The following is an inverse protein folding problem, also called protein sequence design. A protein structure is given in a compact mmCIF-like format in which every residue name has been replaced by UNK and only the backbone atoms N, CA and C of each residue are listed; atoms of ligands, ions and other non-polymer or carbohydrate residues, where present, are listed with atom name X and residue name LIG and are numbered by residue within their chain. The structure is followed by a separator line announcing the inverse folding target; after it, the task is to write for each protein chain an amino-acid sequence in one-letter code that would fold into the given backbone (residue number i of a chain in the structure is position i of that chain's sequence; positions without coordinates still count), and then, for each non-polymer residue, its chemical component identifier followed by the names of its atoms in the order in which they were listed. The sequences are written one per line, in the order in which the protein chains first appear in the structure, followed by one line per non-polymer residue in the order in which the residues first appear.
data_IF_800547609764
#
_entry.id   IF_800547609764
#
_cell.length_a   1.000
_cell.length_b   1.000
_cell.length_c   1.000
_cell.angle_alpha   90.00
_cell.angle_beta   90.00
_cell.angle_gamma   90.00
#
_symmetry.space_group_name_H-M   'P 1'
#
loop_
_entity.id
_entity.type
_entity.pdbx_description
1 polymer ?
#
# COMPACT_ATOMS: atom_id res chain seq x y z
N UNK A 1 29.43 17.13 -1.86
CA UNK A 1 27.95 17.42 -2.58
C UNK A 1 27.37 15.49 -2.40
N UNK A 2 27.92 14.74 -2.64
CA UNK A 2 27.70 13.00 -2.53
C UNK A 2 26.76 13.12 -0.87
N UNK A 3 27.28 13.42 0.14
CA UNK A 3 26.91 13.40 1.92
C UNK A 3 25.58 14.10 1.46
N UNK A 4 25.25 15.18 1.07
CA UNK A 4 24.09 15.95 1.07
C UNK A 4 23.26 14.83 0.59
N UNK A 5 22.91 14.57 -0.57
CA UNK A 5 22.39 13.68 -1.46
C UNK A 5 21.72 12.10 -0.35
N UNK A 6 22.80 11.86 -0.56
CA UNK A 6 22.63 10.33 0.98
C UNK A 6 21.69 10.69 1.92
N UNK A 7 22.23 11.79 2.40
CA UNK A 7 21.35 12.25 4.00
C UNK A 7 20.09 12.65 3.37
N UNK A 8 19.37 13.37 2.48
CA UNK A 8 18.23 13.46 1.67
C UNK A 8 17.25 12.16 1.35
N UNK A 9 17.99 11.49 0.60
CA UNK A 9 17.59 10.05 0.74
C UNK A 9 17.17 9.62 2.07
N UNK A 10 18.07 9.09 2.82
CA UNK A 10 17.73 8.78 4.02
C UNK A 10 16.21 9.18 5.00
N UNK A 11 16.48 10.71 5.12
CA UNK A 11 15.14 11.34 5.26
C UNK A 11 14.38 11.15 4.59
N UNK A 12 14.14 11.10 3.39
CA UNK A 12 13.00 10.77 2.60
C UNK A 12 12.48 9.24 3.13
N UNK A 13 13.68 8.24 3.35
CA UNK A 13 13.09 6.83 3.85
C UNK A 13 12.62 6.85 5.14
N UNK A 14 12.94 7.70 5.91
CA UNK A 14 12.68 7.59 7.51
C UNK A 14 11.04 8.40 7.29
N UNK A 15 10.61 9.56 6.57
CA UNK A 15 9.63 10.38 6.61
C UNK A 15 8.32 9.00 5.75
N UNK A 16 8.45 8.01 4.95
CA UNK A 16 8.03 7.18 4.71
C UNK A 16 7.70 6.14 5.15
N UNK A 17 8.39 5.87 6.36
CA UNK A 17 8.13 5.22 7.18
C UNK A 17 7.36 5.52 8.68
N UNK A 18 7.27 6.26 8.79
CA UNK A 18 5.71 7.43 9.54
C UNK A 18 5.29 7.88 8.76
N UNK A 19 5.14 7.75 7.70
CA UNK A 19 3.78 8.10 6.97
C UNK A 19 2.68 6.88 6.45
N UNK A 20 3.48 5.62 6.37
CA UNK A 20 3.05 4.30 6.56
C UNK A 20 2.54 3.64 7.95
N UNK A 21 3.34 3.97 8.84
CA UNK A 21 2.86 3.69 10.48
C UNK A 21 1.55 4.44 10.50
N UNK A 22 1.73 5.55 10.89
CA UNK A 22 0.57 6.49 10.77
C UNK A 22 -0.51 6.09 10.15
N UNK A 23 -0.54 5.77 8.66
CA UNK A 23 -1.74 5.18 8.09
C UNK A 23 -2.00 4.03 8.35
N UNK A 24 -1.41 2.98 9.03
CA UNK A 24 -2.22 1.51 9.53
C UNK A 24 -2.63 2.24 10.91
N UNK A 25 -2.50 3.13 11.83
CA UNK A 25 -3.10 3.35 13.26
C UNK A 25 -4.63 4.43 12.37
N UNK A 26 -4.07 5.16 12.00
CA UNK A 26 -5.45 6.30 11.02
C UNK A 26 -6.61 4.70 10.58
N UNK A 27 -6.43 4.00 9.81
CA UNK A 27 -7.08 3.35 8.67
C UNK A 27 -7.96 1.89 9.95
N UNK A 28 -6.92 1.82 10.76
CA UNK A 28 -7.46 0.73 11.89
C UNK A 28 -8.54 1.70 12.65
N UNK A 29 -8.68 3.25 13.40
CA UNK A 29 -9.25 3.92 13.81
C UNK A 29 -10.82 4.45 13.14
N UNK A 30 -10.21 4.13 11.96
CA UNK A 30 -12.04 4.67 11.00
C UNK A 30 -12.77 3.24 10.37
N UNK A 31 -11.81 2.38 10.57
CA UNK A 31 -12.86 1.28 10.67
C UNK A 31 -13.44 0.36 11.63
N UNK A 32 -12.97 1.16 12.75
CA UNK A 32 -14.02 1.13 14.22
C UNK A 32 -14.65 2.18 14.54
N UNK A 33 -14.88 3.37 12.98
CA UNK A 33 -16.25 3.95 12.85
C UNK A 33 -17.14 3.04 12.00
N UNK A 34 -18.44 4.37 11.78
CA UNK A 34 -19.47 3.82 10.47
C UNK A 34 -18.83 3.23 8.85
N UNK A 35 -17.69 3.98 9.09
CA UNK A 35 -17.32 3.89 7.92
C UNK A 35 -17.10 2.61 6.97
N UNK A 36 -17.09 1.88 6.27
CA UNK A 36 -16.75 0.31 5.51
C UNK A 36 -15.77 0.80 4.92
N UNK A 37 -15.07 -0.55 4.52
CA UNK A 37 -13.89 -0.76 3.93
C UNK A 37 -13.68 -0.36 2.32
N UNK A 38 -15.39 -0.20 1.93
CA UNK A 38 -15.75 0.00 0.57
C UNK A 38 -15.21 1.82 0.18
N UNK A 39 -15.68 2.57 1.37
CA UNK A 39 -15.15 4.28 1.67
C UNK A 39 -14.16 4.34 1.22
N UNK A 40 -12.92 3.37 2.19
CA UNK A 40 -11.60 3.64 2.28
C UNK A 40 -10.98 3.55 1.24
N UNK A 41 -11.66 2.52 0.11
CA UNK A 41 -10.86 2.36 -1.49
C UNK A 41 -11.86 3.38 -1.92
N UNK A 42 -13.05 4.38 -1.72
CA UNK A 42 -13.52 5.09 -2.32
C UNK A 42 -12.93 6.17 -2.58
N UNK A 43 -12.42 6.82 -1.34
CA UNK A 43 -11.44 8.31 -0.81
C UNK A 43 -9.81 7.72 -1.52
N UNK A 44 -9.33 6.63 -1.07
CA UNK A 44 -8.31 6.36 -2.01
C UNK A 44 -7.92 6.23 -3.35
N UNK A 45 -8.96 5.72 -4.29
CA UNK A 45 -8.78 6.17 -5.48
C UNK A 45 -9.57 7.77 -6.25
N UNK A 46 -10.25 7.67 -5.62
CA UNK A 46 -10.96 8.94 -5.69
C UNK A 46 -10.57 10.31 -6.08
N UNK A 47 -10.16 10.63 -4.39
CA UNK A 47 -9.70 11.50 -4.44
C UNK A 47 -8.07 11.78 -4.74
N UNK A 48 -7.37 10.56 -5.13
CA UNK A 48 -6.02 10.65 -5.43
C UNK A 48 -6.01 11.04 -7.23
N UNK A 49 -7.25 9.86 -7.62
CA UNK A 49 -7.38 10.48 -8.95
C UNK A 49 -7.85 11.80 -9.25
N UNK A 50 -8.18 12.32 -8.74
CA UNK A 50 -8.41 14.18 -8.56
C UNK A 50 -7.52 14.94 -8.63
N UNK A 51 -6.08 14.18 -8.27
CA UNK A 51 -4.51 14.98 -8.20
C UNK A 51 -3.66 14.48 -9.21
N UNK A 52 -4.10 12.95 -9.32
CA UNK A 52 -3.12 12.45 -10.79
C UNK A 52 -3.56 12.57 -11.98
N UNK A 53 -5.24 12.76 -12.21
CA UNK A 53 -5.65 13.12 -13.34
C UNK A 53 -5.22 14.53 -14.65
N UNK A 54 -4.84 15.41 -13.61
CA UNK A 54 -4.48 16.55 -14.49
C UNK A 54 -2.63 16.21 -14.86
N UNK A 55 -1.99 15.31 -14.19
CA UNK A 55 -1.27 15.40 -14.29
C UNK A 55 -1.08 14.06 -15.32
N UNK A 56 -1.72 13.34 -15.28
CA UNK A 56 -1.89 12.10 -16.29
C UNK A 56 -2.11 12.59 -17.56
N UNK A 57 -3.14 13.56 -17.97
CA UNK A 57 -3.39 14.23 -18.65
C UNK A 57 -2.79 15.08 -19.67
N UNK A 58 -1.41 15.57 -19.10
CA UNK A 58 -0.53 16.56 -19.13
C UNK A 58 0.73 15.69 -19.65
N UNK A 59 1.52 14.57 -18.86
CA UNK A 59 2.60 13.90 -19.69
C UNK A 59 1.56 12.88 -20.20
N UNK A 60 1.03 12.30 -20.36
CA UNK A 60 0.30 11.29 -21.37
C UNK A 60 1.09 9.95 -21.37
N UNK A 61 1.25 9.41 -19.95
CA UNK A 61 1.99 8.27 -19.80
C UNK A 61 1.34 7.14 -20.30
N UNK A 62 0.37 6.57 -21.02
CA UNK A 62 -0.13 5.98 -21.83
C UNK A 62 -0.03 5.51 -22.86
N UNK A 63 0.98 6.72 -23.66
CA UNK A 63 2.00 6.57 -24.98
C UNK A 63 3.15 6.00 -24.87
N UNK A 64 3.73 5.81 -23.63
CA UNK A 64 4.82 5.21 -23.25
C UNK A 64 4.84 3.60 -22.37
N UNK A 65 3.75 3.58 -21.95
CA UNK A 65 3.45 2.22 -21.48
C UNK A 65 2.44 1.17 -21.94
N UNK A 66 3.05 -0.20 -21.92
CA UNK A 66 2.06 -1.46 -22.72
C UNK A 66 1.37 -1.68 -22.27
N UNK A 67 -0.08 -2.11 -23.01
CA UNK A 67 -1.56 -2.33 -22.75
C UNK A 67 -1.04 -3.42 -21.19
N UNK A 68 -0.22 -4.19 -21.88
CA UNK A 68 -0.31 -5.68 -20.74
C UNK A 68 0.18 -5.22 -19.03
N UNK A 69 1.40 -4.25 -19.49
CA UNK A 69 1.81 -3.91 -18.12
C UNK A 69 1.23 -2.81 -17.27
N UNK A 70 -0.26 -1.94 -17.83
CA UNK A 70 -1.06 -1.21 -17.33
C UNK A 70 -2.20 -2.13 -16.36
N UNK A 71 -2.04 -3.46 -17.29
CA UNK A 71 -3.49 -4.36 -16.93
C UNK A 71 -2.52 -5.27 -15.65
N UNK A 72 -1.40 -5.45 -15.73
CA UNK A 72 -0.75 -6.30 -14.34
C UNK A 72 -0.54 -5.38 -13.29
N UNK A 73 -0.29 -3.71 -13.38
CA UNK A 73 0.32 -2.88 -12.69
C UNK A 73 -1.16 -2.17 -12.08
N UNK A 74 -2.05 -2.07 -12.64
CA UNK A 74 -3.56 -1.87 -12.46
C UNK A 74 -4.01 -2.62 -11.40
N UNK A 75 -4.00 -3.91 -11.64
CA UNK A 75 -4.65 -5.06 -11.14
C UNK A 75 -3.63 -5.09 -9.49
N UNK A 76 -2.27 -5.36 -9.73
CA UNK A 76 -1.59 -5.63 -8.26
C UNK A 76 -1.98 -3.81 -7.15
N UNK A 77 -2.05 -2.70 -7.96
CA UNK A 77 -2.25 -1.68 -6.97
C UNK A 77 -4.06 -1.52 -6.88
N UNK A 78 -4.62 -2.30 -7.52
CA UNK A 78 -6.28 -2.35 -7.37
C UNK A 78 -6.95 -2.60 -6.44
N UNK A 79 -8.63 -2.73 -6.31
CA UNK A 79 -9.51 -2.85 -5.54
C UNK A 79 -9.06 -4.43 -4.70
N UNK A 80 -8.90 -5.22 -5.36
CA UNK A 80 -8.59 -6.76 -4.70
C UNK A 80 -7.35 -6.62 -3.86
N UNK A 81 -6.12 -6.04 -3.95
CA UNK A 81 -4.89 -5.66 -2.91
C UNK A 81 -5.49 -4.63 -1.79
N UNK A 82 -6.53 -3.75 -2.19
CA UNK A 82 -6.48 -2.54 -1.11
C UNK A 82 -7.65 -2.99 -0.25
N UNK A 83 -8.70 -3.87 -0.80
CA UNK A 83 -9.53 -4.22 0.20
C UNK A 83 -9.47 -5.28 0.78
N UNK A 84 -8.34 -6.43 0.52
CA UNK A 84 -7.36 -7.35 1.24
C UNK A 84 -6.70 -6.79 2.48
N UNK A 85 -6.26 -5.58 2.24
CA UNK A 85 -5.90 -5.01 3.49
C UNK A 85 -6.56 -4.23 4.34
N UNK A 86 -7.38 -3.64 3.76
CA UNK A 86 -8.25 -3.05 4.92
C UNK A 86 -9.59 -4.25 5.69
N UNK A 87 -9.66 -5.31 4.59
CA UNK A 87 -10.13 -6.57 5.60
C UNK A 87 -9.21 -7.03 6.64
N UNK A 88 -7.63 -7.07 6.21
CA UNK A 88 -6.80 -7.00 7.96
C UNK A 88 -7.54 -6.52 9.24
N UNK A 89 -7.39 -5.54 8.76
CA UNK A 89 -7.74 -4.59 10.17
C UNK A 89 -9.58 -4.54 10.66
N UNK A 90 -9.93 -4.93 9.87
CA UNK A 90 -11.27 -5.75 10.93
C UNK A 90 -11.29 -6.76 11.76
N UNK A 91 -10.08 -7.34 11.68
CA UNK A 91 -9.95 -8.70 12.31
C UNK A 91 -8.97 -8.65 13.33
N UNK A 92 -8.13 -7.92 13.21
CA UNK A 92 -6.52 -7.24 13.41
C UNK A 92 -6.02 -6.11 14.24
N UNK A 93 -5.11 -6.58 15.11
CA UNK A 93 -5.24 -4.76 15.17
C UNK A 93 -4.01 -4.16 13.97
N UNK A 94 -3.82 -3.10 14.22
CA UNK A 94 -2.87 -2.11 13.45
C UNK A 94 -1.49 -2.78 13.71
N UNK A 95 -0.71 -3.06 14.79
CA UNK A 95 0.41 -3.44 15.06
C UNK A 95 0.88 -4.43 13.83
N UNK A 96 -0.31 -5.42 13.38
CA UNK A 96 -0.20 -6.80 13.10
C UNK A 96 -0.48 -5.97 11.83
N UNK A 97 -0.95 -4.74 11.36
CA UNK A 97 -0.72 -4.73 9.28
C UNK A 97 0.92 -4.19 9.42
N UNK A 98 1.24 -3.22 10.43
CA UNK A 98 2.55 -2.89 10.55
C UNK A 98 3.91 -4.33 10.63
N UNK A 99 3.57 -5.72 11.43
CA UNK A 99 4.41 -6.89 11.08
C UNK A 99 4.22 -7.44 9.59
N UNK A 100 2.96 -7.69 9.60
CA UNK A 100 2.96 -9.11 8.57
C UNK A 100 2.40 -8.13 7.30
N UNK A 101 2.07 -6.97 7.23
CA UNK A 101 2.28 -6.45 5.76
C UNK A 101 3.53 -5.22 5.13
N UNK A 102 3.67 -4.22 6.34
CA UNK A 102 5.17 -4.16 5.89
C UNK A 102 6.27 -4.28 5.79
N UNK A 103 6.45 -4.80 7.85
CA UNK A 103 7.27 -5.88 7.91
C UNK A 103 7.71 -6.94 6.70
N UNK A 104 6.71 -8.01 6.33
CA UNK A 104 6.99 -9.27 5.27
C UNK A 104 7.38 -8.30 3.99
N UNK A 105 7.11 -7.24 3.80
CA UNK A 105 7.21 -6.56 2.24
C UNK A 105 9.07 -6.86 2.01
N UNK A 106 9.95 -6.61 2.72
CA UNK A 106 10.97 -6.62 2.00
C UNK A 106 11.36 -8.50 2.17
N UNK A 107 11.02 -9.28 3.25
CA UNK A 107 11.14 -10.66 2.80
C UNK A 107 10.97 -11.15 1.30
N UNK A 108 9.41 -11.20 0.47
CA UNK A 108 8.59 -11.33 -0.53
C UNK A 108 9.44 -10.60 -1.54
N UNK A 109 9.77 -9.01 -1.64
CA UNK A 109 10.57 -8.52 -2.33
C UNK A 109 11.53 -8.97 -2.91
N UNK A 110 12.20 -9.34 -1.72
CA UNK A 110 13.86 -10.58 -2.01
C UNK A 110 13.54 -11.86 -2.53
N UNK A 111 12.45 -12.44 -2.53
CA UNK A 111 12.00 -13.36 -2.99
C UNK A 111 11.55 -13.43 -4.70
N UNK A 112 11.13 -12.60 -5.51
CA UNK A 112 10.20 -11.86 -5.94
C UNK A 112 11.68 -11.11 -6.43
N UNK A 113 12.80 -10.53 -6.15
CA UNK A 113 13.48 -9.88 -6.38
C UNK A 113 14.01 -11.30 -7.37
N UNK A 114 14.37 -12.40 -6.37
CA UNK A 114 15.68 -13.12 -6.78
C UNK A 114 15.06 -13.90 -8.38
N UNK A 115 13.80 -14.33 -8.08
CA UNK A 115 13.27 -15.22 -9.64
C UNK A 115 12.77 -14.35 -10.52
N UNK A 116 12.53 -13.00 -10.55
CA UNK A 116 12.05 -11.89 -11.62
C UNK A 116 13.36 -11.21 -12.34
N UNK A 117 14.14 -10.61 -11.28
CA UNK A 117 14.65 -10.05 -11.84
C UNK A 117 16.42 -10.28 -11.57
N UNK A 118 16.62 -11.98 -11.15
CA UNK A 118 17.38 -12.76 -11.01
C UNK A 118 19.03 -12.17 -10.36
N UNK A 119 18.22 -11.38 -9.26
CA UNK A 119 19.63 -11.02 -7.96
C UNK A 119 20.04 -11.88 -7.00
N UNK A 120 21.43 -11.62 -6.86
CA UNK A 120 22.01 -12.29 -6.14
C UNK A 120 21.58 -12.05 -4.90
N UNK A 121 20.95 -13.00 -3.70
CA UNK A 121 21.24 -12.93 -1.98
C UNK A 121 22.24 -12.96 -1.56
N UNK A 122 22.44 -11.81 -0.98
CA UNK A 122 23.54 -12.08 -0.07
C UNK A 122 23.15 -12.62 1.28
N UNK A 123 24.16 -12.91 2.01
CA UNK A 123 24.17 -13.35 3.10
C UNK A 123 23.45 -12.55 4.12
N UNK A 124 23.48 -11.09 4.14
CA UNK A 124 22.96 -9.89 5.37
C UNK A 124 21.50 -10.36 4.70
N UNK A 125 21.61 -10.25 3.37
CA UNK A 125 19.62 -9.95 3.31
C UNK A 125 19.27 -11.34 3.65
N UNK A 126 19.54 -12.44 3.71
CA UNK A 126 19.12 -13.57 4.17
C UNK A 126 19.06 -13.43 5.98
N UNK A 127 19.97 -12.74 6.21
CA UNK A 127 19.38 -13.08 7.85
C UNK A 127 18.67 -11.99 7.89
N UNK A 128 18.27 -10.76 7.53
CA UNK A 128 17.41 -9.90 7.62
C UNK A 128 16.17 -10.47 7.69
N UNK A 129 15.94 -10.91 6.48
CA UNK A 129 14.66 -12.16 5.98
C UNK A 129 14.48 -12.71 7.17
N UNK A 130 15.38 -13.53 7.81
CA UNK A 130 14.93 -14.49 8.77
C UNK A 130 14.86 -14.20 10.31
N UNK A 131 15.09 -12.43 10.56
CA UNK A 131 14.72 -12.10 11.50
C UNK A 131 13.04 -11.60 11.34
N UNK A 132 13.06 -10.95 10.46
CA UNK A 132 11.51 -10.45 10.37
C UNK A 132 10.66 -11.52 10.25
N UNK A 133 10.81 -13.16 9.64
CA UNK A 133 10.12 -13.83 9.56
C UNK A 133 9.96 -14.42 11.60
N UNK A 134 11.13 -14.34 12.36
CA UNK A 134 11.10 -14.21 13.45
C UNK A 134 10.79 -13.56 14.18
N UNK A 135 10.13 -12.23 14.03
CA UNK A 135 9.32 -11.21 14.76
C UNK A 135 7.81 -11.59 14.40
N UNK A 136 7.89 -11.71 13.00
CA UNK A 136 6.10 -12.36 12.63
C UNK A 136 5.46 -13.60 13.12
N UNK A 137 6.47 -14.50 13.51
CA UNK A 137 5.98 -15.44 14.17
C UNK A 137 6.05 -15.54 15.89
N UNK A 138 6.86 -14.95 16.55
CA UNK A 138 6.72 -14.54 17.96
C UNK A 138 5.37 -13.45 17.89
N UNK A 139 5.07 -12.23 16.95
CA UNK A 139 3.92 -11.78 17.04
C UNK A 139 2.30 -12.62 16.73
N UNK A 140 2.40 -13.60 16.06
CA UNK A 140 1.50 -14.64 15.88
C UNK A 140 1.07 -15.43 17.40
N UNK A 141 2.02 -15.61 18.18
CA UNK A 141 2.49 -16.31 19.43
C UNK A 141 1.68 -15.05 20.56
N UNK A 142 2.21 -14.19 20.61
CA UNK A 142 1.46 -13.22 21.68
C UNK A 142 0.13 -12.86 21.25
N UNK A 143 -0.48 -12.98 19.83
CA UNK A 143 -1.50 -12.78 19.47
C UNK A 143 -2.66 -13.58 19.74
N UNK A 144 -2.13 -14.99 20.35
CA UNK A 144 -2.89 -16.36 20.51
C UNK A 144 -3.43 -15.73 21.88
N UNK A 145 -2.64 -15.20 22.59
CA UNK A 145 -3.08 -15.12 24.44
C UNK A 145 -3.61 -14.16 24.37
N UNK A 146 -3.50 -13.08 23.45
CA UNK A 146 -4.39 -11.91 23.58
C UNK A 146 -5.68 -12.18 22.97
N UNK A 147 -7.42 -11.67 23.70
CA UNK A 147 -8.41 -11.69 23.25
C UNK A 147 -8.97 -11.45 21.86
N UNK A 148 -7.96 -11.55 20.68
CA UNK A 148 -8.62 -11.54 19.34
C UNK A 148 -8.47 -13.05 18.74
N UNK A 149 -9.33 -13.97 19.06
CA UNK A 149 -9.19 -15.37 18.27
C UNK A 149 -9.45 -15.42 16.84
N UNK A 150 -9.68 -13.96 16.59
CA UNK A 150 -9.62 -14.17 14.57
C UNK A 150 -8.38 -13.33 14.30
N UNK A 151 -8.13 -12.99 14.88
CA UNK A 151 -6.46 -12.28 14.32
C UNK A 151 -5.47 -12.96 13.02
N UNK A 152 -5.42 -14.41 13.52
CA UNK A 152 -4.67 -14.78 12.26
C UNK A 152 -5.62 -14.26 10.80
N UNK A 153 -7.16 -14.18 10.77
CA UNK A 153 -7.72 -14.09 9.47
C UNK A 153 -7.08 -12.69 8.52
N UNK A 154 -6.95 -11.78 10.13
CA UNK A 154 -6.60 -10.40 9.58
C UNK A 154 -4.88 -10.43 9.28
N UNK A 155 -4.20 -11.29 9.93
CA UNK A 155 -2.92 -11.79 9.62
C UNK A 155 -2.60 -12.48 8.01
N UNK A 156 -3.18 -13.07 7.54
CA UNK A 156 -3.65 -13.91 6.25
C UNK A 156 -3.81 -12.78 5.43
N UNK A 157 -4.85 -11.66 5.37
CA UNK A 157 -5.43 -10.74 4.85
C UNK A 157 -3.89 -9.44 4.67
N UNK A 158 -3.32 -9.38 5.64
CA UNK A 158 -2.18 -8.42 5.46
C UNK A 158 -0.63 -9.23 4.47
N UNK A 159 -0.79 -10.44 5.08
CA UNK A 159 0.16 -11.26 3.80
C UNK A 159 0.13 -11.30 2.36
N UNK A 160 -1.23 -11.31 2.38
CA UNK A 160 -1.72 -11.14 1.15
C UNK A 160 -1.30 -10.30 -0.12
N UNK A 161 -1.94 -8.83 1.08
CA UNK A 161 -1.42 -7.23 0.69
C UNK A 161 0.28 -7.17 0.28
N UNK A 162 0.83 -7.79 0.94
CA UNK A 162 2.35 -7.76 1.04
C UNK A 162 2.72 -8.41 0.06
N UNK A 163 2.53 -9.44 -0.44
CA UNK A 163 2.80 -10.20 -1.96
C UNK A 163 2.27 -9.79 -2.95
N UNK A 164 1.03 -8.97 -2.97
CA UNK A 164 0.39 -8.06 -4.04
C UNK A 164 1.45 -6.60 -4.12
N UNK A 165 1.55 -6.17 -2.86
CA UNK A 165 2.66 -5.01 -3.05
C UNK A 165 3.90 -4.85 -3.36
N UNK A 166 4.34 -6.09 -3.11
CA UNK A 166 6.16 -6.82 -3.38
C UNK A 166 6.05 -7.22 -4.70
N UNK A 167 5.04 -7.95 -5.74
CA UNK A 167 5.46 -7.96 -7.05
C UNK A 167 5.20 -6.74 -7.78
N UNK A 168 4.75 -5.84 -7.10
CA UNK A 168 4.04 -4.66 -7.73
C UNK A 168 5.54 -3.50 -7.83
N UNK A 169 5.96 -3.58 -6.47
CA UNK A 169 7.96 -3.29 -6.42
C UNK A 169 8.68 -3.86 -7.12
N UNK A 170 9.02 -5.34 -7.68
CA UNK A 170 9.48 -6.01 -8.64
C UNK A 170 9.41 -5.39 -9.78
N UNK A 171 8.24 -5.71 -10.12
CA UNK A 171 7.75 -5.62 -11.57
C UNK A 171 7.89 -3.60 -12.29
N UNK A 172 7.80 -3.43 -11.29
CA UNK A 172 8.02 -1.63 -11.30
C UNK A 172 9.31 -1.26 -11.74
N UNK A 173 10.25 -1.94 -11.10
CA UNK A 173 11.95 -2.16 -11.35
C UNK A 173 11.84 -2.70 -12.37
N UNK A 174 11.37 -3.92 -12.70
CA UNK A 174 11.99 -4.46 -13.80
C UNK A 174 11.28 -3.88 -15.16
N UNK A 175 10.54 -3.56 -15.56
CA UNK A 175 9.89 -2.40 -16.41
C UNK A 175 10.22 -0.79 -16.04
N UNK A 176 10.57 -0.37 -15.51
CA UNK A 176 11.03 1.10 -15.11
C UNK A 176 10.04 2.04 -15.19
N UNK A 177 9.22 1.55 -14.46
CA UNK A 177 7.81 2.53 -14.28
C UNK A 177 7.98 3.81 -14.31
N UNK A 178 7.35 4.74 -14.85
CA UNK A 178 7.43 5.59 -13.85
C UNK A 178 6.50 6.26 -13.42
N UNK A 179 7.33 7.15 -12.83
CA UNK A 179 5.72 8.40 -11.34
C UNK A 179 4.19 8.37 -12.17
N UNK A 180 4.47 8.64 -13.39
CA UNK A 180 3.47 9.04 -14.25
C UNK A 180 2.45 7.94 -14.67
N UNK A 181 3.05 6.98 -14.79
CA UNK A 181 2.58 5.55 -15.36
C UNK A 181 1.90 5.21 -13.67
N UNK A 182 2.05 5.06 -12.82
CA UNK A 182 2.08 4.99 -11.41
C UNK A 182 0.99 5.54 -11.09
N UNK A 183 0.71 6.88 -11.56
CA UNK A 183 -0.38 7.85 -11.31
C UNK A 183 -1.40 7.14 -12.10
N UNK A 184 -1.29 6.67 -13.12
CA UNK A 184 -2.22 6.28 -14.27
C UNK A 184 -2.86 4.98 -13.79
N UNK A 185 -2.05 4.34 -13.66
CA UNK A 185 -2.02 2.67 -12.93
C UNK A 185 -3.25 2.93 -11.65
N UNK A 186 -2.50 3.19 -10.23
CA UNK A 186 -2.69 3.15 -9.16
C UNK A 186 -3.67 3.92 -8.81
N UNK A 187 -4.05 5.24 -9.89
CA UNK A 187 -5.25 5.94 -9.19
C UNK A 187 -6.42 5.96 -10.10
N UNK A 188 -5.61 6.27 -11.42
CA UNK A 188 -6.57 7.37 -12.63
C UNK A 188 -7.54 5.78 -12.91
N UNK A 189 -7.22 4.76 -13.67
CA UNK A 189 -7.87 3.84 -14.42
C UNK A 189 -8.70 2.74 -13.22
N UNK A 190 -7.98 2.79 -11.78
CA UNK A 190 -8.53 2.22 -10.64
C UNK A 190 -9.94 3.21 -9.82
N UNK A 191 -9.69 4.14 -10.29
CA UNK A 191 -11.07 5.07 -10.12
C UNK A 191 -12.08 4.84 -11.06
N UNK A 192 -11.80 5.28 -12.33
CA UNK A 192 -12.52 4.51 -12.96
C UNK A 192 -13.58 3.13 -13.11
N UNK A 193 -12.66 2.63 -12.48
CA UNK A 193 -12.97 0.90 -12.81
C UNK A 193 -13.95 0.73 -11.18
N UNK A 194 -13.39 1.31 -10.34
CA UNK A 194 -13.65 1.30 -8.58
C UNK A 194 -15.32 1.91 -8.27
N UNK A 195 -15.05 3.23 -8.76
CA UNK A 195 -15.89 4.18 -8.47
C UNK A 195 -17.43 4.19 -8.88
N UNK A 196 -17.96 3.78 -10.18
CA UNK A 196 -19.03 3.30 -10.26
C UNK A 196 -19.52 1.84 -10.06
N UNK A 197 -18.65 1.22 -9.38
CA UNK A 197 -18.83 -0.28 -8.42
C UNK A 197 -19.30 0.33 -7.30
N UNK A 198 -18.33 0.69 -6.57
CA UNK A 198 -18.92 1.47 -5.17
C UNK A 198 -20.26 2.09 -5.10
N UNK A 199 -20.50 3.37 -6.22
CA UNK A 199 -22.08 3.95 -5.75
C UNK A 199 -23.33 3.77 -6.53
N UNK A 200 -23.33 2.04 -6.92
CA UNK A 200 -23.87 1.28 -7.69
C UNK A 200 -24.29 0.45 -6.67
N UNK A 201 -23.39 -0.30 -6.08
CA UNK A 201 -23.68 -1.72 -5.57
C UNK A 201 -22.97 -1.89 -4.20
N UNK A 202 -22.40 -1.12 -3.95
CA UNK A 202 -21.54 -1.15 -2.34
C UNK A 202 -21.88 -0.27 -1.69
N UNK A 203 -22.35 -1.12 -0.14
CA UNK A 203 -22.53 -0.18 1.31
C UNK A 203 -21.28 0.83 1.60
N UNK A 204 -22.65 1.96 2.20
CA UNK A 204 -21.75 2.66 2.42
C UNK A 204 -22.27 3.28 3.95
N UNK A 205 -21.13 3.53 4.39
CA UNK A 205 -21.07 4.40 5.89
C UNK A 205 -20.90 6.11 5.99
N UNK A 206 -20.47 6.84 4.60
CA UNK A 206 -20.21 7.87 4.82
C UNK A 206 -21.57 9.12 5.76
N UNK A 207 -22.61 8.78 5.23
CA UNK A 207 -23.67 9.38 5.77
C UNK A 207 -23.78 9.38 7.10
N UNK A 208 -23.25 8.32 8.17
CA UNK A 208 -23.83 8.01 9.91
C UNK A 208 -22.01 8.38 9.92
N UNK A 209 -20.42 8.87 9.25
CA UNK A 209 -19.55 8.80 9.74
C UNK A 209 -19.48 10.20 10.68
N UNK A 210 -18.87 10.34 11.37
CA UNK A 210 -18.55 11.76 12.28
C UNK A 210 -17.48 12.58 11.05
N UNK A 211 -17.63 13.79 11.06
CA UNK A 211 -17.20 14.44 10.08
C UNK A 211 -15.38 14.59 10.42
N UNK A 212 -15.65 14.61 11.72
CA UNK A 212 -13.66 14.85 11.79
C UNK A 212 -13.28 13.49 11.46
N UNK A 213 -13.81 12.33 11.61
CA UNK A 213 -13.65 11.39 11.14
C UNK A 213 -13.26 10.80 9.53
N UNK A 214 -14.38 11.10 9.01
CA UNK A 214 -14.58 11.29 7.79
C UNK A 214 -13.14 12.38 6.75
N UNK A 215 -13.38 13.31 7.48
CA UNK A 215 -12.51 14.30 6.99
C UNK A 215 -10.59 13.77 7.19
N UNK A 216 -10.39 12.99 8.13
CA UNK A 216 -9.14 12.31 8.71
C UNK A 216 -9.22 11.23 7.47
N UNK A 217 -9.95 10.45 6.86
CA UNK A 217 -9.85 9.19 6.37
C UNK A 217 -9.60 10.15 4.96
N UNK A 218 -10.60 10.47 4.53
CA UNK A 218 -10.28 11.28 2.83
C UNK A 218 -9.11 12.19 2.81
N UNK A 219 -8.24 12.45 3.69
CA UNK A 219 -6.88 13.26 3.84
C UNK A 219 -6.04 11.74 3.86
N UNK A 220 -6.03 10.97 4.51
CA UNK A 220 -5.40 9.98 4.53
C UNK A 220 -5.59 9.21 3.49
N UNK A 221 -6.31 8.46 2.97
CA UNK A 221 -6.51 7.73 2.42
C UNK A 221 -6.22 8.39 0.86
N UNK A 222 -7.01 9.37 0.88
CA UNK A 222 -6.66 10.15 -0.95
C UNK A 222 -5.45 10.52 -1.21
N UNK A 223 -4.81 10.86 -0.20
CA UNK A 223 -3.69 12.08 -0.18
C UNK A 223 -2.08 11.51 0.19
N UNK A 224 -2.20 11.15 1.53
CA UNK A 224 -0.87 11.38 1.80
C UNK A 224 0.34 10.01 1.82
N UNK A 225 -0.84 8.71 1.85
CA UNK A 225 0.03 7.39 1.67
C UNK A 225 0.56 7.32 0.20
N UNK A 226 -0.36 7.96 -0.62
CA UNK A 226 -0.50 7.53 -2.05
C UNK A 226 0.43 8.60 -3.10
N UNK A 227 -0.12 9.80 -2.28
CA UNK A 227 0.91 11.03 -3.19
C UNK A 227 2.07 11.07 -2.31
N UNK A 228 2.35 11.59 -1.58
CA UNK A 228 3.56 12.04 -0.64
C UNK A 228 4.25 10.56 -0.16
N UNK A 229 3.76 9.87 0.30
CA UNK A 229 4.65 8.83 -0.01
C UNK A 229 4.87 8.04 -0.83
N UNK A 230 4.66 7.79 -2.48
CA UNK A 230 5.12 7.26 -3.45
C UNK A 230 6.32 8.28 -3.71
N UNK A 231 6.32 10.04 -3.81
CA UNK A 231 6.82 11.30 -4.10
C UNK A 231 8.26 10.83 -3.04
N UNK A 232 8.58 10.67 -1.60
CA UNK A 232 9.29 10.47 -0.78
C UNK A 232 10.03 9.10 -1.48
N UNK A 233 9.55 8.12 -1.55
CA UNK A 233 9.71 6.56 -1.74
C UNK A 233 10.52 6.55 -3.53
N UNK A 234 9.94 7.16 -4.02
CA UNK A 234 10.93 7.37 -5.46
C UNK A 234 12.16 8.34 -5.41
N UNK A 235 11.71 9.36 -4.30
CA UNK A 235 13.16 10.18 -4.30
C UNK A 235 14.36 9.25 -3.54
N UNK A 236 14.00 8.50 -2.25
CA UNK A 236 14.40 7.96 -1.76
C UNK A 236 15.41 6.82 -2.30
N UNK A 237 14.88 6.72 -3.40
CA UNK A 237 15.43 4.82 -4.48
C UNK A 237 16.55 5.56 -5.36
N UNK A 238 16.75 6.86 -5.36
CA UNK A 238 17.64 7.68 -6.52
C UNK A 238 18.84 8.13 -5.60
#
# INVERSE_FOLDING_TARGET
MFKSKYFLGLMAGISVVFIWSFWLVVTRSGISSTLTIYDFAAFRYGLSSLIALPIVLYFKPWKTITFFRVIIITFLLGPIYILCVFSGFIYAPASHGGIFMNGLMPFFTLIFGFFLLRQKIFFQQSLGAATILFGGCLAVYDGLELSFSDAWIGDLFFVIGAIFFSIYVVLSRLWNITMTQLLLCGSVINAIMYLPVYFLFLPKGITEAPNGILALQMMYQGFVPNLIGIFFITYASQ
#
